data_IF_568225596311
#
_entry.id   IF_568225596311
#
_cell.length_a   1.000
_cell.length_b   1.000
_cell.length_c   1.000
_cell.angle_alpha   90.00
_cell.angle_beta   90.00
_cell.angle_gamma   90.00
#
_symmetry.space_group_name_H-M   'P 1'
#
loop_
_entity.id
_entity.type
_entity.pdbx_description
1 polymer ?
#
# COMPACT_ATOMS: atom_id res chain seq x y z
N UNK A 1 0.39 3.62 -20.12
CA UNK A 1 1.23 2.61 -19.52
C UNK A 1 0.91 0.99 -19.94
N UNK A 2 2.12 0.86 -20.67
CA UNK A 2 2.05 -1.00 -20.77
C UNK A 2 1.70 -1.66 -19.40
N UNK A 3 0.87 -2.27 -18.60
CA UNK A 3 0.85 -2.85 -17.29
C UNK A 3 1.67 -3.80 -17.71
N UNK A 4 3.17 -4.25 -18.07
CA UNK A 4 3.46 -5.55 -18.37
C UNK A 4 4.14 -5.57 -16.62
N UNK A 5 3.13 -6.74 -16.23
CA UNK A 5 3.57 -7.42 -14.67
C UNK A 5 4.53 -5.93 -13.67
N UNK A 6 3.49 -4.95 -13.26
CA UNK A 6 3.82 -4.19 -12.46
C UNK A 6 4.89 -4.66 -10.89
N UNK A 7 4.40 -5.95 -10.84
CA UNK A 7 4.93 -6.68 -9.83
C UNK A 7 6.39 -7.39 -10.09
N UNK A 8 7.38 -6.59 -10.62
CA UNK A 8 8.57 -7.31 -11.31
C UNK A 8 9.45 -7.09 -9.67
N UNK A 9 10.88 -7.38 -9.66
CA UNK A 9 12.01 -8.18 -8.47
C UNK A 9 11.86 -6.06 -8.55
N UNK A 10 12.02 -5.28 -8.79
CA UNK A 10 12.14 -3.17 -8.69
C UNK A 10 10.81 -3.28 -8.26
N UNK A 11 9.78 -3.68 -8.41
CA UNK A 11 8.54 -3.24 -7.23
C UNK A 11 8.56 -3.88 -6.44
N UNK A 12 8.95 -5.29 -5.80
CA UNK A 12 8.83 -5.47 -4.84
C UNK A 12 10.37 -4.78 -3.96
N UNK A 13 11.54 -4.59 -4.24
CA UNK A 13 12.48 -3.96 -3.82
C UNK A 13 12.03 -2.64 -2.89
N UNK A 14 11.64 -1.55 -4.00
CA UNK A 14 10.63 -0.61 -3.96
C UNK A 14 9.99 -0.77 -2.86
N UNK A 15 9.10 -1.22 -2.75
CA UNK A 15 7.83 -1.82 -1.61
C UNK A 15 8.04 -2.02 -0.44
N UNK A 16 9.48 -2.98 -0.55
CA UNK A 16 9.52 -3.85 0.66
C UNK A 16 10.59 -2.65 1.71
N UNK A 17 11.43 -1.54 0.34
CA UNK A 17 11.99 -0.46 1.56
C UNK A 17 11.31 0.59 2.09
N UNK A 18 9.84 0.79 1.15
CA UNK A 18 9.00 1.69 1.98
C UNK A 18 7.93 1.31 2.90
N UNK A 19 8.22 -0.01 3.27
CA UNK A 19 7.68 -0.76 4.35
C UNK A 19 8.41 -0.57 5.41
N UNK A 20 9.69 -1.03 4.95
CA UNK A 20 10.73 -0.86 5.79
C UNK A 20 10.78 0.60 6.66
N UNK A 21 10.74 1.62 6.00
CA UNK A 21 10.83 2.64 6.56
C UNK A 21 9.31 2.75 7.16
N UNK A 22 8.47 2.95 6.99
CA UNK A 22 6.87 2.80 7.66
C UNK A 22 6.91 2.09 9.16
N UNK A 23 8.05 0.84 8.98
CA UNK A 23 8.07 0.18 10.41
C UNK A 23 8.93 0.52 11.01
N UNK A 24 9.70 1.28 10.91
CA UNK A 24 10.63 2.39 11.67
C UNK A 24 9.63 3.02 12.35
N UNK A 25 9.20 3.75 11.17
CA UNK A 25 8.58 5.45 11.55
C UNK A 25 7.08 4.83 13.22
N UNK A 26 6.64 3.08 12.31
CA UNK A 26 5.61 2.73 13.80
C UNK A 26 6.61 2.46 14.90
N UNK A 27 7.72 1.91 14.99
CA UNK A 27 8.06 1.80 16.50
C UNK A 27 8.42 3.47 17.08
N UNK A 28 8.92 4.19 15.93
CA UNK A 28 9.66 5.43 16.89
C UNK A 28 8.35 6.64 17.26
N UNK A 29 7.17 6.62 16.30
CA UNK A 29 5.86 7.25 16.42
C UNK A 29 4.93 6.42 16.92
N UNK A 30 4.65 5.35 16.79
CA UNK A 30 3.30 4.56 16.48
C UNK A 30 2.91 4.19 15.78
N UNK A 31 2.46 2.82 15.37
CA UNK A 31 1.79 2.10 14.11
C UNK A 31 0.60 2.96 13.11
N UNK A 32 -0.10 3.63 14.11
CA UNK A 32 -1.32 4.66 13.75
C UNK A 32 -0.23 5.66 13.17
N UNK A 33 -0.26 6.13 13.76
CA UNK A 33 0.89 7.95 12.95
C UNK A 33 1.37 7.60 11.93
N UNK A 34 2.33 6.34 11.49
CA UNK A 34 3.10 6.16 10.97
C UNK A 34 2.36 5.30 9.29
N UNK A 35 0.94 4.96 9.84
CA UNK A 35 -0.17 4.18 8.51
C UNK A 35 -0.62 5.48 8.19
N UNK A 36 -0.99 6.38 8.77
CA UNK A 36 -1.72 7.44 8.34
C UNK A 36 -0.20 8.30 7.53
N UNK A 37 0.76 8.84 8.38
CA UNK A 37 1.57 9.22 7.14
C UNK A 37 1.97 8.44 6.40
N UNK A 38 2.14 7.30 6.03
CA UNK A 38 1.98 6.64 4.93
C UNK A 38 1.57 7.14 3.70
N UNK A 39 0.10 6.67 4.21
CA UNK A 39 -0.88 6.84 3.09
C UNK A 39 -0.96 8.43 2.62
N UNK A 40 -0.30 9.59 3.68
CA UNK A 40 -0.62 11.08 3.16
C UNK A 40 1.04 11.20 2.33
N UNK A 41 1.87 10.57 2.58
CA UNK A 41 3.20 10.42 1.62
C UNK A 41 2.71 9.91 0.38
N UNK A 42 2.45 8.80 0.17
CA UNK A 42 1.62 8.07 -1.15
C UNK A 42 1.02 9.39 -2.50
N UNK A 43 -0.22 10.10 -1.30
CA UNK A 43 -1.07 10.86 -1.60
C UNK A 43 -0.17 12.12 -2.38
N UNK A 44 1.24 12.13 -1.73
CA UNK A 44 2.07 13.58 -2.00
C UNK A 44 2.57 12.84 -3.39
N UNK A 45 3.33 12.13 -3.26
CA UNK A 45 3.89 11.90 -4.54
C UNK A 45 3.57 11.15 -5.50
N UNK A 46 2.06 10.36 -5.85
CA UNK A 46 1.49 10.13 -7.11
C UNK A 46 0.88 11.85 -7.37
N UNK A 47 0.52 12.97 -5.95
CA UNK A 47 -0.08 14.03 -7.01
C UNK A 47 1.53 14.72 -7.57
N UNK A 48 2.44 14.59 -7.29
CA UNK A 48 3.71 15.26 -7.63
C UNK A 48 3.98 14.05 -9.46
N UNK A 49 3.68 13.15 -9.19
CA UNK A 49 3.80 12.54 -10.53
C UNK A 49 2.86 12.97 -11.24
N UNK A 50 1.40 13.20 -11.02
CA UNK A 50 0.41 14.00 -11.43
C UNK A 50 0.62 15.05 -12.02
N UNK A 51 0.79 15.79 -11.48
CA UNK A 51 1.70 17.18 -11.89
C UNK A 51 2.87 17.20 -12.99
N UNK A 52 3.48 16.54 -12.59
CA UNK A 52 5.03 16.33 -13.46
C UNK A 52 4.21 15.98 -15.07
N UNK A 53 3.22 14.86 -15.09
CA UNK A 53 2.60 14.21 -16.27
C UNK A 53 2.09 15.64 -17.44
N UNK A 54 1.63 16.85 -17.21
CA UNK A 54 1.20 17.92 -17.70
C UNK A 54 2.37 18.97 -17.61
N UNK A 55 1.62 19.94 -18.66
CA UNK A 55 2.75 21.13 -18.89
C UNK A 55 2.19 22.66 -18.60
N UNK A 56 1.15 22.49 -17.57
CA UNK A 56 0.40 23.60 -16.88
C UNK A 56 -0.36 23.54 -16.04
N UNK A 57 -0.94 24.47 -14.98
CA UNK A 57 -1.65 24.14 -13.80
C UNK A 57 -3.24 23.94 -14.47
N UNK A 58 -3.47 24.69 -15.35
CA UNK A 58 -5.22 24.48 -16.41
C UNK A 58 -5.46 23.38 -16.48
N UNK A 59 -3.83 22.31 -17.26
CA UNK A 59 -3.99 21.15 -17.71
C UNK A 59 -4.39 20.30 -16.77
N UNK A 60 -3.32 20.72 -15.44
CA UNK A 60 -3.70 19.52 -14.03
C UNK A 60 -4.96 19.99 -13.56
N UNK A 61 -5.80 20.61 -13.38
CA UNK A 61 -6.58 21.10 -13.08
C UNK A 61 -7.93 20.17 -13.83
N UNK A 62 -8.24 20.13 -15.35
CA UNK A 62 -8.74 19.39 -15.99
C UNK A 62 -8.92 18.40 -16.25
N UNK A 63 -6.99 17.63 -15.35
CA UNK A 63 -7.07 16.13 -15.35
C UNK A 63 -7.46 15.92 -14.08
N UNK A 64 -7.42 17.00 -12.81
CA UNK A 64 -7.35 16.48 -11.51
C UNK A 64 -8.47 15.26 -11.62
N UNK A 65 -9.45 15.39 -11.91
CA UNK A 65 -10.52 14.16 -11.39
C UNK A 65 -10.54 12.93 -11.84
N UNK A 66 -9.88 12.78 -13.17
CA UNK A 66 -8.97 11.40 -13.73
C UNK A 66 -7.70 10.87 -12.63
N UNK A 67 -6.97 11.86 -12.56
CA UNK A 67 -5.54 11.76 -11.74
C UNK A 67 -5.69 10.62 -10.52
N UNK A 68 -7.55 11.20 -9.80
CA UNK A 68 -7.82 11.35 -7.91
C UNK A 68 -8.47 9.63 -8.22
N UNK A 69 -9.16 9.69 -9.57
CA UNK A 69 -9.49 8.01 -10.03
C UNK A 69 -8.64 7.10 -9.71
N UNK A 70 -7.85 7.49 -10.84
CA UNK A 70 -6.52 6.31 -11.32
C UNK A 70 -5.93 5.67 -10.10
N UNK A 71 -5.49 7.07 -9.24
CA UNK A 71 -4.64 6.44 -8.18
C UNK A 71 -5.66 6.03 -6.39
N UNK A 72 -6.58 6.21 -6.35
CA UNK A 72 -7.88 6.01 -5.24
C UNK A 72 -7.86 4.61 -6.17
N UNK A 73 -8.15 4.16 -7.33
CA UNK A 73 -8.72 2.97 -7.54
C UNK A 73 -7.67 1.77 -8.04
N UNK A 74 -6.45 2.44 -8.07
CA UNK A 74 -4.94 1.12 -7.62
C UNK A 74 -4.90 1.10 -6.42
N UNK A 75 -5.26 2.06 -5.39
CA UNK A 75 -4.63 2.00 -4.25
C UNK A 75 -5.88 0.87 -3.78
N UNK A 76 -6.87 1.18 -3.60
CA UNK A 76 -8.12 0.80 -3.58
C UNK A 76 -8.45 -0.99 -4.12
N UNK A 77 -7.79 -1.03 -5.10
CA UNK A 77 -7.41 -2.67 -5.59
C UNK A 77 -6.52 -3.39 -4.69
N UNK A 78 -5.06 -2.86 -4.67
CA UNK A 78 -4.42 -3.24 -3.71
C UNK A 78 -4.43 -3.71 -2.34
N UNK A 79 -5.23 -2.63 -1.61
CA UNK A 79 -5.51 -2.88 -0.46
C UNK A 79 -6.66 -4.40 -0.30
N UNK A 80 -7.50 -4.00 -1.01
CA UNK A 80 -8.78 -4.96 -1.33
C UNK A 80 -7.98 -6.51 -1.66
N UNK A 81 -6.84 -6.69 -2.16
CA UNK A 81 -6.47 -7.94 -2.30
C UNK A 81 -5.25 -8.55 -1.65
N UNK A 82 -5.04 -7.55 -0.76
CA UNK A 82 -3.63 -7.96 0.91
C UNK A 82 -4.73 -8.29 2.21
N UNK A 83 -5.93 -7.74 1.84
CA UNK A 83 -7.11 -8.11 2.76
C UNK A 83 -7.82 -9.00 2.43
N UNK A 84 -7.59 -9.41 1.32
CA UNK A 84 -8.30 -11.07 0.52
C UNK A 84 -7.28 -12.23 1.39
N UNK A 85 -6.02 -11.66 1.00
CA UNK A 85 -5.02 -12.64 1.85
C UNK A 85 -5.01 -12.57 3.25
N UNK A 86 -4.66 -12.22 3.72
CA UNK A 86 -5.30 -11.77 5.28
C UNK A 86 -6.68 -12.49 5.72
N UNK A 87 -7.51 -12.51 5.26
CA UNK A 87 -8.37 -13.59 5.36
C UNK A 87 -8.67 -14.87 4.64
N UNK A 88 -7.86 -15.34 3.65
CA UNK A 88 -7.40 -16.69 3.18
C UNK A 88 -6.65 -17.36 4.09
N UNK A 89 -5.57 -16.26 4.64
CA UNK A 89 -4.48 -16.98 5.68
C UNK A 89 -4.43 -16.72 7.06
N UNK A 90 -5.58 -15.77 7.81
CA UNK A 90 -5.93 -15.39 8.71
C UNK A 90 -5.02 -16.16 10.06
N UNK A 91 -5.25 -17.40 9.93
CA UNK A 91 -4.78 -18.04 11.15
C UNK A 91 -3.67 -18.26 11.13
N UNK A 92 -2.98 -18.22 10.15
CA UNK A 92 -1.44 -18.53 9.99
C UNK A 92 -0.39 -17.55 10.17
N UNK A 93 -1.24 -16.19 9.84
CA UNK A 93 -0.52 -14.80 9.79
C UNK A 93 -0.45 -14.08 10.94
N UNK A 94 -1.50 -14.58 11.89
CA UNK A 94 -2.04 -14.37 12.78
C UNK A 94 -1.36 -15.07 13.89
N UNK A 95 -1.07 -15.92 13.60
CA UNK A 95 -0.14 -16.92 14.82
C UNK A 95 -1.52 -17.44 15.54
N UNK A 96 -2.50 -17.73 14.85
CA UNK A 96 -3.58 -18.81 15.91
C UNK A 96 -3.57 -19.94 15.33
N UNK A 97 -3.08 -20.63 14.19
CA UNK A 97 -2.97 -21.92 13.52
C UNK A 97 -2.38 -23.15 14.51
N UNK A 98 -1.60 -22.67 15.16
CA UNK A 98 -0.99 -23.23 16.63
C UNK A 98 -1.55 -22.96 17.80
N UNK A 99 -2.42 -22.33 18.35
CA UNK A 99 -3.18 -22.36 19.31
C UNK A 99 -4.08 -24.10 19.78
N UNK A 100 -4.36 -24.32 18.63
CA UNK A 100 -5.64 -25.76 18.73
C UNK A 100 -4.93 -27.14 18.17
N UNK A 101 -3.42 -26.60 17.65
CA UNK A 101 -2.77 -28.26 17.76
C UNK A 101 -2.48 -28.46 19.49
N UNK A 102 -2.05 -27.57 20.14
CA UNK A 102 -1.59 -27.90 21.33
C UNK A 102 -2.59 -28.51 22.93
N UNK A 103 -4.20 -28.54 22.27
CA UNK A 103 -5.00 -28.71 23.21
C UNK A 103 -5.28 -30.40 23.14
N UNK A 104 -4.52 -30.75 22.64
CA UNK A 104 -5.13 -32.62 22.36
C UNK A 104 -3.88 -33.39 22.84
N UNK A 105 -3.02 -33.24 23.75
CA UNK A 105 -2.23 -34.32 25.07
C UNK A 105 -2.21 -33.61 26.01
N UNK A 106 -3.66 -34.72 26.96
CA UNK A 106 -3.43 -35.28 28.13
C UNK A 106 -3.30 -36.48 28.40
#
# INVERSE_FOLDING_TARGET
>A
MNDENLFDEQFLDVTNKLIGIANEMGEKYGEHKASVAFIYAAARYNGYIAASSVTSAEELEAKRSKAVEYFTDRFRQLYDGNLQEYVANFDEYMGKADADSSASNG
#
